data_IF_612656580652
#
_entry.id   IF_612656580652
#
_cell.length_a   1.000
_cell.length_b   1.000
_cell.length_c   1.000
_cell.angle_alpha   90.00
_cell.angle_beta   90.00
_cell.angle_gamma   90.00
#
_symmetry.space_group_name_H-M   'P 1'
#
loop_
_entity.id
_entity.type
_entity.pdbx_description
1 polymer ?
#
# COMPACT_ATOMS: atom_id res chain seq x y z
N UNK A 1 -21.63 14.53 24.79
CA UNK A 1 -20.45 14.70 23.45
C UNK A 1 -21.10 15.03 22.59
N UNK A 2 -22.30 14.66 21.77
CA UNK A 2 -23.11 14.96 20.54
C UNK A 2 -23.05 16.27 20.33
N UNK A 3 -23.25 17.32 20.90
CA UNK A 3 -23.36 18.97 21.12
C UNK A 3 -21.64 19.47 20.90
N UNK A 4 -20.58 18.98 21.28
CA UNK A 4 -19.39 19.00 21.21
C UNK A 4 -18.96 18.45 20.16
N UNK A 5 -19.14 17.92 19.40
CA UNK A 5 -19.02 16.93 17.84
C UNK A 5 -19.67 17.99 17.00
N UNK A 6 -20.91 18.64 16.87
CA UNK A 6 -21.62 19.41 16.14
C UNK A 6 -20.74 21.08 16.64
N UNK A 7 -21.06 21.38 17.63
CA UNK A 7 -19.62 22.67 17.64
C UNK A 7 -18.41 22.69 17.34
N UNK A 8 -17.96 21.48 17.03
CA UNK A 8 -16.88 21.10 16.80
C UNK A 8 -16.77 21.16 14.36
N UNK A 9 -17.90 20.54 14.49
CA UNK A 9 -18.44 20.37 12.71
C UNK A 9 -18.63 21.99 12.23
N UNK A 10 -19.59 22.99 13.38
CA UNK A 10 -19.88 23.83 12.61
C UNK A 10 -18.85 25.11 12.58
N UNK A 11 -17.58 24.74 13.53
CA UNK A 11 -16.33 25.78 13.18
C UNK A 11 -15.14 25.69 12.52
N UNK A 12 -15.67 23.99 11.50
CA UNK A 12 -14.95 23.89 10.63
C UNK A 12 -15.29 24.98 9.42
N UNK A 13 -13.62 25.91 8.98
CA UNK A 13 -14.09 27.20 8.02
C UNK A 13 -14.46 25.89 7.01
N UNK A 14 -14.93 26.49 5.72
CA UNK A 14 -15.05 25.30 4.31
C UNK A 14 -13.32 25.03 3.87
N UNK A 15 -13.32 24.06 3.53
CA UNK A 15 -12.06 23.91 2.99
C UNK A 15 -11.80 24.84 1.77
N UNK A 16 -10.35 25.38 2.04
CA UNK A 16 -10.15 26.18 1.02
C UNK A 16 -10.11 24.88 -0.07
N UNK A 17 -10.28 24.82 -1.73
CA UNK A 17 -10.30 23.99 -2.42
C UNK A 17 -8.63 24.78 -2.64
N UNK A 18 -7.97 23.96 -2.74
CA UNK A 18 -6.38 23.66 -3.07
C UNK A 18 -6.63 24.19 -4.58
N UNK A 19 -6.47 25.28 -5.68
CA UNK A 19 -5.63 25.06 -6.92
C UNK A 19 -5.11 24.71 -7.37
N UNK A 20 -4.57 24.02 -8.70
CA UNK A 20 -4.08 22.83 -9.01
C UNK A 20 -2.51 23.47 -8.84
N UNK A 21 -1.76 24.56 -9.15
CA UNK A 21 -0.68 25.57 -8.40
C UNK A 21 -0.30 24.79 -7.16
N UNK A 22 -1.44 24.95 -5.96
CA UNK A 22 -1.21 24.89 -5.07
C UNK A 22 -0.46 23.61 -4.50
N UNK A 23 -1.73 22.71 -5.15
CA UNK A 23 -1.48 20.90 -5.24
C UNK A 23 -0.33 20.86 -5.89
N UNK A 24 0.18 21.14 -6.98
CA UNK A 24 1.69 20.99 -7.50
C UNK A 24 2.68 21.14 -6.97
N UNK A 25 2.70 22.40 -6.09
CA UNK A 25 3.59 22.88 -4.80
C UNK A 25 4.16 22.24 -3.67
N UNK A 26 2.57 21.57 -3.02
CA UNK A 26 2.55 20.93 -1.93
C UNK A 26 3.10 19.45 -2.44
N UNK A 27 2.56 18.75 -3.43
CA UNK A 27 3.56 17.85 -3.99
C UNK A 27 5.03 17.58 -4.15
N UNK A 28 5.58 18.99 -5.10
CA UNK A 28 6.85 19.19 -5.08
C UNK A 28 7.23 19.26 -3.81
N UNK A 29 7.14 19.65 -2.30
CA UNK A 29 7.39 19.78 -1.02
C UNK A 29 7.26 18.40 -0.59
N UNK A 30 6.26 17.78 -0.91
CA UNK A 30 6.33 16.86 0.68
C UNK A 30 6.62 15.31 -0.11
N UNK A 31 5.87 14.79 -1.58
CA UNK A 31 6.56 13.84 -2.33
C UNK A 31 7.83 13.25 -1.84
N UNK A 32 8.75 13.83 -2.10
CA UNK A 32 10.17 13.90 -1.90
C UNK A 32 10.91 12.94 -0.46
N UNK A 33 9.98 13.74 0.36
CA UNK A 33 9.83 13.23 2.01
C UNK A 33 9.04 12.20 1.91
N UNK A 34 8.10 11.60 1.37
CA UNK A 34 7.37 10.62 1.77
C UNK A 34 7.98 9.26 1.22
N UNK A 35 8.45 9.82 -0.37
CA UNK A 35 9.49 8.37 -0.79
C UNK A 35 10.43 8.38 -0.40
N UNK A 36 11.22 9.32 0.09
CA UNK A 36 12.32 8.78 1.80
C UNK A 36 12.11 8.37 2.61
N UNK A 37 10.89 8.46 2.88
CA UNK A 37 10.12 7.70 4.30
C UNK A 37 9.67 6.26 3.68
N UNK A 38 8.95 6.12 2.73
CA UNK A 38 8.67 4.85 2.16
C UNK A 38 9.90 4.25 1.72
N UNK A 39 11.29 4.77 1.18
CA UNK A 39 11.96 3.72 0.76
C UNK A 39 12.93 3.19 2.47
N UNK A 40 12.81 4.24 3.29
CA UNK A 40 13.43 3.71 4.73
C UNK A 40 12.75 2.40 5.31
N UNK A 41 11.57 2.44 5.13
CA UNK A 41 10.43 1.82 5.76
C UNK A 41 10.47 0.41 5.39
N UNK A 42 10.78 0.35 3.38
CA UNK A 42 11.17 -0.84 3.09
C UNK A 42 12.55 -1.41 3.02
N UNK A 43 13.63 -0.26 3.57
CA UNK A 43 15.06 -0.85 3.87
C UNK A 43 15.11 -1.53 5.37
N UNK A 44 14.30 -1.29 6.24
CA UNK A 44 14.05 -1.89 7.62
C UNK A 44 13.69 -3.16 7.35
N UNK A 45 12.41 -3.40 6.95
CA UNK A 45 11.66 -4.35 6.51
C UNK A 45 13.19 -5.43 5.97
N UNK A 46 13.51 -5.17 5.12
CA UNK A 46 14.09 -6.19 4.32
C UNK A 46 15.89 -6.35 5.38
N UNK A 47 16.09 -5.46 6.45
CA UNK A 47 16.82 -5.81 7.61
C UNK A 47 16.96 -6.54 8.19
N UNK A 48 15.11 -6.44 9.16
CA UNK A 48 14.36 -7.45 9.69
C UNK A 48 14.24 -9.02 8.89
N UNK A 49 13.77 -8.84 7.81
CA UNK A 49 13.72 -9.81 6.89
C UNK A 49 14.82 -10.88 6.91
N UNK A 50 16.24 -10.16 7.14
CA UNK A 50 17.22 -11.21 7.19
C UNK A 50 17.08 -12.55 8.65
N UNK A 51 16.45 -12.06 9.53
CA UNK A 51 16.16 -12.68 10.53
C UNK A 51 15.15 -13.95 9.95
N UNK A 52 15.43 -14.88 9.83
CA UNK A 52 14.67 -16.23 9.35
C UNK A 52 13.25 -16.31 10.16
N UNK A 53 13.09 -16.06 11.40
CA UNK A 53 11.98 -16.16 12.73
C UNK A 53 11.33 -15.13 12.24
N UNK A 54 11.47 -14.00 11.91
CA UNK A 54 10.56 -13.29 11.95
C UNK A 54 9.58 -13.33 10.31
N UNK A 55 10.46 -13.44 9.05
CA UNK A 55 9.72 -13.74 7.77
C UNK A 55 8.45 -14.94 7.95
N UNK A 56 9.00 -16.03 9.13
CA UNK A 56 8.04 -16.94 8.98
C UNK A 56 7.11 -16.69 9.55
N UNK A 57 6.88 -15.35 10.71
CA UNK A 57 5.85 -15.37 11.75
C UNK A 57 5.07 -14.14 11.01
N UNK A 58 5.57 -14.11 10.06
CA UNK A 58 4.87 -12.14 9.70
C UNK A 58 3.58 -12.36 9.27
N UNK A 59 2.34 -11.30 9.36
CA UNK A 59 0.99 -11.53 9.57
C UNK A 59 0.97 -10.88 8.29
N UNK A 60 -0.55 -11.37 7.72
CA UNK A 60 -1.22 -10.92 6.27
C UNK A 60 -0.76 -9.35 6.44
N UNK A 61 -1.27 -8.44 7.48
CA UNK A 61 -1.00 -7.12 7.23
C UNK A 61 0.33 -6.22 6.89
N UNK A 62 1.35 -7.04 7.36
CA UNK A 62 2.40 -6.57 7.09
C UNK A 62 2.95 -7.17 5.73
N UNK A 63 2.63 -8.10 5.14
CA UNK A 63 2.62 -8.62 4.06
C UNK A 63 1.91 -8.11 3.19
N UNK A 64 0.95 -7.61 3.47
CA UNK A 64 0.54 -6.44 2.22
C UNK A 64 0.47 -4.68 2.29
N UNK A 65 0.99 -4.54 3.74
CA UNK A 65 1.39 -3.62 3.32
C UNK A 65 2.98 -3.18 3.01
N UNK A 66 3.53 -4.47 2.97
CA UNK A 66 4.98 -4.37 2.43
C UNK A 66 4.62 -4.57 0.50
N UNK A 67 3.66 -5.51 0.31
CA UNK A 67 3.60 -5.10 -1.11
C UNK A 67 3.36 -3.87 -1.32
N UNK A 68 2.63 -3.30 -1.43
CA UNK A 68 2.05 -1.79 -1.38
C UNK A 68 3.42 -1.06 -1.64
N UNK A 69 4.23 -1.11 -0.98
CA UNK A 69 5.12 -0.36 -0.61
C UNK A 69 6.32 -1.49 -1.91
N UNK A 70 6.50 -2.20 -2.36
CA UNK A 70 6.96 -2.62 -3.57
C UNK A 70 6.18 -2.19 -4.68
N UNK A 71 5.40 -1.88 -4.96
CA UNK A 71 4.14 -1.58 -6.34
C UNK A 71 5.10 -0.30 -6.15
N UNK A 72 4.67 0.68 -5.41
CA UNK A 72 5.00 1.96 -5.36
C UNK A 72 6.59 2.33 -6.00
N UNK A 73 7.38 1.43 -5.74
CA UNK A 73 8.76 1.07 -6.73
C UNK A 73 9.00 0.43 -7.51
N UNK A 74 7.57 0.45 -8.21
CA UNK A 74 7.67 -0.46 -9.18
C UNK A 74 8.43 -2.21 -9.35
N UNK A 75 8.59 -2.04 -8.27
CA UNK A 75 9.27 -3.89 -8.35
C UNK A 75 7.62 -4.54 -7.80
N UNK A 76 7.60 -5.03 -9.26
CA UNK A 76 6.04 -6.14 -9.75
C UNK A 76 5.94 -7.42 -8.95
N UNK A 77 7.09 -8.15 -9.17
CA UNK A 77 7.14 -9.35 -9.01
C UNK A 77 7.36 -9.90 -7.12
N UNK A 78 7.93 -8.44 -6.94
CA UNK A 78 8.61 -9.28 -5.16
C UNK A 78 6.57 -8.30 -4.65
N UNK A 79 5.80 -7.46 -5.12
CA UNK A 79 5.01 -7.58 -4.73
C UNK A 79 3.87 -8.13 -4.93
N UNK A 80 3.65 -8.99 -5.76
CA UNK A 80 2.32 -10.45 -6.09
C UNK A 80 3.03 -11.35 -5.05
N UNK A 81 4.34 -12.14 -4.89
CA UNK A 81 4.47 -12.74 -4.05
C UNK A 81 4.34 -12.75 -2.63
N UNK A 82 4.45 -11.28 -2.55
CA UNK A 82 3.92 -10.62 -1.06
C UNK A 82 2.38 -10.76 -0.44
N UNK A 83 1.36 -10.17 -1.64
CA UNK A 83 0.11 -10.66 -2.08
C UNK A 83 -1.04 -11.86 -1.59
N UNK A 84 0.24 -12.32 -2.33
CA UNK A 84 -0.19 -13.80 -2.84
C UNK A 84 -0.20 -14.61 -1.02
N UNK A 85 1.11 -14.34 -0.40
CA UNK A 85 1.43 -15.50 0.93
C UNK A 85 0.48 -14.39 2.04
N UNK A 86 0.21 -13.13 1.92
CA UNK A 86 -0.85 -12.58 2.80
C UNK A 86 -2.01 -12.92 2.63
N UNK A 87 -2.58 -13.16 1.22
CA UNK A 87 -4.01 -13.97 1.34
C UNK A 87 -3.62 -15.21 1.39
N UNK A 88 -2.68 -16.08 1.30
CA UNK A 88 -2.72 -17.13 2.17
C UNK A 88 -2.84 -17.35 3.71
N UNK A 89 -2.15 -16.39 4.37
CA UNK A 89 -2.12 -16.09 5.66
C UNK A 89 -3.55 -15.74 6.29
N UNK A 90 -4.27 -15.10 5.69
CA UNK A 90 -5.39 -14.22 5.59
C UNK A 90 -6.82 -15.41 5.62
N UNK A 91 -6.39 -16.12 4.38
CA UNK A 91 -7.63 -17.56 3.97
C UNK A 91 -8.37 -18.09 5.64
N UNK A 92 -7.52 -18.60 6.72
CA UNK A 92 -8.04 -19.22 7.72
C UNK A 92 -8.29 -17.82 8.36
N UNK A 93 -8.57 -16.48 8.65
CA UNK A 93 -9.09 -15.75 9.51
C UNK A 93 -10.63 -14.62 8.32
N UNK A 94 -10.59 -14.61 7.45
CA UNK A 94 -11.34 -13.87 6.85
C UNK A 94 -11.08 -14.51 5.30
N UNK A 95 -11.95 -15.68 4.76
CA UNK A 95 -11.63 -16.37 3.66
C UNK A 95 -12.44 -15.55 2.40
N UNK A 96 -13.11 -14.47 2.40
CA UNK A 96 -13.85 -13.48 1.59
C UNK A 96 -12.46 -12.82 1.37
N UNK A 97 -11.86 -11.90 2.71
CA UNK A 97 -10.90 -11.28 2.07
C UNK A 97 -9.93 -11.55 1.67
N UNK A 98 -9.45 -12.68 1.74
CA UNK A 98 -8.22 -13.56 1.03
C UNK A 98 -8.57 -13.90 -0.77
N UNK A 99 -9.69 -13.90 -0.73
CA UNK A 99 -10.32 -14.27 -2.10
C UNK A 99 -10.42 -13.15 -2.77
N UNK A 100 -10.64 -11.64 -2.64
CA UNK A 100 -10.39 -10.50 -2.73
C UNK A 100 -8.67 -10.14 -3.19
N UNK A 101 -8.20 -10.63 -2.15
CA UNK A 101 -6.68 -10.64 -2.98
C UNK A 101 -5.84 -11.14 -3.62
N UNK A 102 -6.42 -12.73 -3.65
CA UNK A 102 -5.95 -13.44 -4.93
C UNK A 102 -6.91 -13.28 -6.17
N UNK A 103 -8.24 -12.50 -6.16
CA UNK A 103 -8.35 -11.98 -7.06
C UNK A 103 -7.72 -11.03 -8.26
N UNK A 104 -7.50 -9.83 -7.05
CA UNK A 104 -5.95 -8.92 -6.97
C UNK A 104 -5.40 -9.13 -7.78
N UNK A 105 -3.87 -10.24 -7.25
CA UNK A 105 -3.02 -10.62 -7.92
C UNK A 105 -3.30 -11.39 -9.18
N UNK A 106 -4.30 -12.07 -9.57
CA UNK A 106 -4.45 -12.47 -10.76
C UNK A 106 -4.97 -11.58 -11.64
N UNK A 107 -5.62 -10.40 -11.39
CA UNK A 107 -5.74 -9.24 -12.31
C UNK A 107 -4.57 -8.46 -12.88
N UNK A 108 -3.67 -8.04 -11.60
CA UNK A 108 -2.50 -8.12 -11.95
C UNK A 108 -1.41 -8.49 -12.81
N UNK A 109 -1.65 -10.09 -12.73
CA UNK A 109 -0.30 -10.87 -13.72
C UNK A 109 -1.23 -10.89 -14.97
N UNK A 110 -2.06 -10.55 -15.37
CA UNK A 110 -2.55 -10.64 -16.61
C UNK A 110 -2.58 -9.47 -16.94
N UNK A 111 -2.44 -8.51 -16.60
CA UNK A 111 -2.45 -7.08 -16.94
C UNK A 111 -0.70 -7.04 -17.07
N UNK A 112 0.02 -7.50 -16.55
CA UNK A 112 1.94 -8.10 -16.86
C UNK A 112 1.82 -8.83 -18.25
N UNK A 113 1.33 -9.47 -17.98
CA UNK A 113 1.27 -10.58 -19.60
C UNK A 113 0.60 -9.95 -20.48
N UNK A 114 0.06 -9.23 -20.92
CA UNK A 114 -0.94 -8.60 -21.78
C UNK A 114 0.02 -6.95 -22.35
N UNK A 115 0.61 -6.68 -21.40
CA UNK A 115 1.88 -5.62 -21.34
C UNK A 115 2.99 -5.83 -22.24
N UNK A 116 3.50 -7.58 -21.73
CA UNK A 116 4.31 -7.89 -22.14
C UNK A 116 3.73 -8.19 -23.91
N UNK A 117 2.91 -8.71 -24.10
CA UNK A 117 2.59 -9.40 -25.58
C UNK A 117 2.24 -7.63 -26.29
N UNK A 118 2.13 -6.52 -25.66
CA UNK A 118 2.20 -5.13 -26.39
C UNK A 118 3.45 -4.85 -26.74
N UNK A 119 4.61 -5.05 -25.80
CA UNK A 119 5.37 -4.32 -26.00
C UNK A 119 6.56 -5.42 -26.85
N UNK A 120 6.39 -6.80 -27.09
CA UNK A 120 6.52 -7.59 -28.20
C UNK A 120 6.45 -7.62 -29.39
#
# INVERSE_FOLDING_TARGET
>A
MRQLIVRLLSRRQPSVELDSASEGRLCAQFLPVLQDLRRQRLDAWQGDATNMLAARNEDSMNLYERACLYLEFGQWQKALSLLEAAAQRLHGHSPSAAAGLMRLTSQMRAADSAARELLA
#
